data_IF_494297797012
#
_entry.id   IF_494297797012
#
_cell.length_a   1.000
_cell.length_b   1.000
_cell.length_c   1.000
_cell.angle_alpha   90.00
_cell.angle_beta   90.00
_cell.angle_gamma   90.00
#
_symmetry.space_group_name_H-M   'P 1'
#
loop_
_entity.id
_entity.type
_entity.pdbx_description
1 polymer ?
#
# COMPACT_ATOMS: atom_id res chain seq x y z
N UNK A 1 -55.22 -15.33 -6.19
CA UNK A 1 -55.16 -14.59 -5.93
C UNK A 1 -55.23 -13.06 -5.99
N UNK A 2 -55.55 -12.16 -5.76
CA UNK A 2 -55.15 -10.61 -5.56
C UNK A 2 -55.24 -10.21 -4.08
N UNK A 3 -53.71 -10.22 -3.94
CA UNK A 3 -53.58 -9.67 -2.70
C UNK A 3 -53.84 -7.93 -2.59
N UNK A 4 -54.19 -7.56 -2.01
CA UNK A 4 -54.72 -6.42 -1.52
C UNK A 4 -54.07 -5.79 -0.18
N UNK A 5 -53.66 -4.77 -1.00
CA UNK A 5 -52.28 -4.17 0.66
C UNK A 5 -53.60 -2.92 0.87
N UNK A 6 -53.82 -3.12 2.79
CA UNK A 6 -54.62 -1.92 3.44
C UNK A 6 -53.70 -1.51 4.35
N UNK A 7 -52.28 -2.18 4.54
CA UNK A 7 -52.14 -1.13 5.43
C UNK A 7 -50.45 -1.53 5.63
N UNK A 8 -49.49 -0.44 5.65
CA UNK A 8 -48.10 -0.70 5.95
C UNK A 8 -47.25 -2.18 6.15
N UNK A 9 -48.00 -2.78 7.22
CA UNK A 9 -47.41 -3.87 7.71
C UNK A 9 -47.68 -5.10 6.64
N UNK A 10 -48.87 -5.02 5.91
CA UNK A 10 -48.84 -5.98 4.74
C UNK A 10 -48.28 -5.94 3.73
N UNK A 11 -47.24 -4.54 3.27
CA UNK A 11 -46.71 -4.32 2.36
C UNK A 11 -44.94 -4.79 3.17
N UNK A 12 -45.18 -4.66 4.61
CA UNK A 12 -43.99 -4.98 5.06
C UNK A 12 -43.75 -6.83 4.94
N UNK A 13 -44.59 -7.32 5.61
CA UNK A 13 -45.02 -8.80 5.15
C UNK A 13 -44.82 -9.26 3.59
N UNK A 14 -45.13 -9.02 2.91
CA UNK A 14 -44.98 -8.94 1.70
C UNK A 14 -43.19 -8.72 1.01
N UNK A 15 -43.02 -7.48 1.27
CA UNK A 15 -41.49 -7.53 0.68
C UNK A 15 -40.41 -8.12 1.52
N UNK A 16 -40.78 -8.01 3.12
CA UNK A 16 -39.76 -8.01 4.58
C UNK A 16 -39.56 -9.54 4.63
N UNK A 17 -40.81 -10.08 5.30
CA UNK A 17 -40.99 -11.19 5.88
C UNK A 17 -41.28 -12.44 5.15
N UNK A 18 -42.01 -12.17 3.99
CA UNK A 18 -42.53 -13.86 3.28
C UNK A 18 -41.64 -13.64 1.53
N UNK A 19 -41.16 -12.36 1.35
CA UNK A 19 -40.29 -12.02 0.25
C UNK A 19 -39.15 -13.55 0.38
N UNK A 20 -38.51 -14.28 -0.86
CA UNK A 20 -37.50 -14.61 -0.75
C UNK A 20 -36.27 -14.00 -1.68
N UNK A 21 -36.28 -12.88 -1.69
CA UNK A 21 -35.07 -12.21 -1.91
C UNK A 21 -34.55 -11.44 -0.50
N UNK A 22 -33.43 -10.91 -0.64
CA UNK A 22 -32.59 -10.40 0.49
C UNK A 22 -33.26 -9.29 1.23
N UNK A 23 -33.35 -9.60 2.48
CA UNK A 23 -33.79 -8.84 3.49
C UNK A 23 -33.59 -7.39 3.11
N UNK A 24 -32.53 -6.48 2.98
CA UNK A 24 -32.01 -5.47 2.88
C UNK A 24 -32.40 -4.80 1.64
N UNK A 25 -32.91 -5.61 0.52
CA UNK A 25 -33.81 -5.40 -0.98
C UNK A 25 -35.11 -4.98 -0.64
N UNK A 26 -35.82 -5.80 0.18
CA UNK A 26 -36.95 -5.82 0.85
C UNK A 26 -37.12 -4.39 1.16
N UNK A 27 -36.43 -4.59 2.35
CA UNK A 27 -36.52 -3.08 3.10
C UNK A 27 -36.13 -2.07 2.35
N UNK A 28 -35.11 -1.74 1.77
CA UNK A 28 -35.28 -0.30 0.99
C UNK A 28 -36.38 0.17 -0.21
N UNK A 29 -36.57 -1.36 -0.72
CA UNK A 29 -38.39 -1.82 -1.44
C UNK A 29 -39.43 -0.95 -0.44
N UNK A 30 -39.72 -0.89 0.54
CA UNK A 30 -40.38 -1.34 1.87
C UNK A 30 -40.57 0.23 2.06
N UNK A 31 -39.59 0.96 2.38
CA UNK A 31 -39.14 2.35 2.53
C UNK A 31 -39.22 3.46 1.53
N UNK A 32 -39.30 2.80 0.22
CA UNK A 32 -39.97 3.57 -0.96
C UNK A 32 -40.86 3.55 -1.18
N UNK A 33 -42.09 2.40 -0.98
CA UNK A 33 -43.41 2.88 -0.83
C UNK A 33 -44.04 3.78 0.21
N UNK A 34 -43.20 3.60 1.11
CA UNK A 34 -43.80 4.15 2.75
C UNK A 34 -43.12 5.69 2.90
N UNK A 35 -41.93 5.89 1.74
CA UNK A 35 -41.80 7.59 0.96
C UNK A 35 -42.69 8.22 0.55
N UNK A 36 -43.59 7.41 -0.47
CA UNK A 36 -43.96 7.98 -1.11
C UNK A 36 -45.55 8.04 -0.55
N UNK A 37 -46.04 7.32 0.31
CA UNK A 37 -47.47 7.33 1.42
C UNK A 37 -47.05 8.53 1.92
N UNK A 38 -45.77 9.38 2.30
CA UNK A 38 -44.98 10.39 3.64
C UNK A 38 -45.62 11.59 2.38
N UNK A 39 -45.44 11.33 1.60
CA UNK A 39 -45.40 12.69 0.51
C UNK A 39 -46.49 12.56 -0.10
N UNK A 40 -47.31 12.07 -0.28
CA UNK A 40 -49.14 11.78 -0.57
C UNK A 40 -50.06 12.68 0.93
N UNK A 41 -49.36 11.85 1.89
CA UNK A 41 -50.40 13.05 3.23
C UNK A 41 -49.54 13.93 3.46
N UNK A 42 -47.99 14.56 3.24
CA UNK A 42 -47.92 16.04 2.97
C UNK A 42 -49.03 16.78 2.10
N UNK A 43 -49.10 15.84 0.44
CA UNK A 43 -49.73 17.34 -0.41
C UNK A 43 -51.11 16.90 -0.15
N UNK A 44 -51.98 16.00 0.75
CA UNK A 44 -53.03 16.10 1.12
C UNK A 44 -53.21 16.51 2.42
N UNK A 45 -52.49 17.04 3.20
CA UNK A 45 -52.77 17.82 4.33
C UNK A 45 -52.67 19.23 3.81
N UNK A 46 -51.29 19.87 3.07
CA UNK A 46 -51.53 20.66 2.27
C UNK A 46 -52.84 21.43 1.53
N UNK A 47 -53.83 20.25 0.58
CA UNK A 47 -54.92 20.25 0.11
C UNK A 47 -56.27 20.73 0.97
N UNK A 48 -56.10 19.30 1.78
CA UNK A 48 -57.43 19.67 2.79
C UNK A 48 -57.41 20.86 4.10
N UNK A 49 -56.45 20.97 4.37
CA UNK A 49 -55.98 21.85 5.63
C UNK A 49 -56.12 20.97 6.95
N UNK A 50 -55.79 19.52 6.49
CA UNK A 50 -55.82 18.74 7.88
C UNK A 50 -54.97 17.24 7.69
N UNK A 51 -54.12 16.52 8.21
CA UNK A 51 -53.36 15.17 7.50
C UNK A 51 -54.81 14.24 7.74
N UNK A 52 -54.15 13.24 6.95
CA UNK A 52 -55.75 12.11 6.24
C UNK A 52 -55.41 11.41 7.83
N UNK A 53 -56.57 10.96 7.62
CA UNK A 53 -57.19 9.71 8.80
C UNK A 53 -56.69 8.31 8.00
N UNK A 54 -56.93 7.55 9.08
CA UNK A 54 -56.69 6.37 8.93
C UNK A 54 -57.25 5.47 7.90
N UNK A 55 -59.12 5.93 7.79
CA UNK A 55 -59.31 5.51 6.33
C UNK A 55 -59.07 5.45 5.17
N UNK A 56 -58.60 7.08 5.00
CA UNK A 56 -57.79 7.58 3.85
C UNK A 56 -56.83 7.06 3.99
N UNK A 57 -55.52 6.70 4.94
CA UNK A 57 -54.44 6.19 4.45
C UNK A 57 -54.55 4.91 3.98
N UNK A 58 -55.59 3.72 4.76
CA UNK A 58 -55.79 3.02 4.10
C UNK A 58 -56.38 2.49 2.83
N UNK A 59 -57.17 3.71 2.19
CA UNK A 59 -58.13 3.70 0.56
C UNK A 59 -56.28 4.18 0.09
N UNK A 60 -55.32 4.79 0.40
CA UNK A 60 -54.37 5.06 -0.51
C UNK A 60 -53.49 3.53 -0.77
N UNK A 61 -53.51 2.64 0.33
CA UNK A 61 -52.72 1.23 0.48
C UNK A 61 -53.68 0.76 -0.90
N UNK A 62 -55.16 0.82 -0.74
CA UNK A 62 -55.70 0.01 -1.76
C UNK A 62 -55.99 0.24 -2.86
N UNK A 63 -55.46 1.14 -3.37
CA UNK A 63 -55.45 2.03 -4.61
C UNK A 63 -54.42 1.74 -5.42
N UNK A 64 -52.99 0.99 -4.53
CA UNK A 64 -51.66 1.01 -5.51
C UNK A 64 -52.06 -0.32 -6.14
N UNK A 65 -51.15 0.06 -7.37
CA UNK A 65 -51.66 -0.99 -8.64
C UNK A 65 -50.50 -2.15 -8.10
N UNK A 66 -50.51 -3.46 -8.54
CA UNK A 66 -49.00 -4.69 -8.27
C UNK A 66 -48.06 -3.84 -9.29
N UNK A 67 -48.19 -2.89 -9.92
CA UNK A 67 -47.30 -2.52 -10.44
C UNK A 67 -46.08 -1.75 -9.71
N UNK A 68 -47.04 -1.21 -8.64
CA UNK A 68 -45.95 0.07 -7.91
C UNK A 68 -45.18 -0.80 -7.06
N UNK A 69 -45.36 -1.91 -6.61
CA UNK A 69 -44.32 -3.34 -5.64
C UNK A 69 -43.03 -3.65 -6.61
N UNK A 70 -43.69 -3.63 -7.69
CA UNK A 70 -42.52 -4.56 -8.77
C UNK A 70 -41.62 -2.97 -8.95
N UNK A 71 -42.14 -1.90 -9.02
CA UNK A 71 -41.46 -0.39 -9.55
C UNK A 71 -40.64 -0.20 -8.29
N UNK A 72 -40.96 -0.41 -6.83
CA UNK A 72 -40.66 -0.05 -6.00
C UNK A 72 -39.32 -1.06 -5.67
N UNK A 73 -39.39 -2.34 -6.28
CA UNK A 73 -38.67 -3.37 -5.74
C UNK A 73 -37.18 -3.02 -7.25
N UNK A 74 -37.59 -2.14 -8.69
CA UNK A 74 -36.67 -2.29 -9.39
C UNK A 74 -36.13 -1.08 -8.75
N UNK A 75 -36.63 0.16 -8.16
CA UNK A 75 -35.84 1.46 -7.77
C UNK A 75 -34.91 0.82 -6.28
N UNK A 76 -35.48 -0.41 -5.86
CA UNK A 76 -34.64 -0.26 -4.64
C UNK A 76 -32.63 -1.34 -5.25
N UNK A 77 -33.23 -2.19 -6.42
CA UNK A 77 -32.23 -2.53 -6.58
C UNK A 77 -31.50 -1.73 -7.15
N UNK A 78 -31.78 -0.89 -8.15
CA UNK A 78 -31.08 0.08 -8.75
C UNK A 78 -30.24 1.27 -7.39
N UNK A 79 -30.63 1.35 -6.51
CA UNK A 79 -30.40 2.28 -5.32
C UNK A 79 -29.03 1.35 -4.52
N UNK A 80 -29.55 -0.08 -4.11
CA UNK A 80 -28.71 -0.54 -3.60
C UNK A 80 -26.90 -0.73 -5.01
N UNK A 81 -27.44 -0.89 -6.06
CA UNK A 81 -26.04 -1.44 -6.81
C UNK A 81 -25.33 0.20 -6.74
N UNK A 82 -25.94 0.94 -6.99
CA UNK A 82 -25.44 2.16 -6.76
C UNK A 82 -25.12 2.56 -5.82
N UNK A 83 -25.31 2.45 -4.90
CA UNK A 83 -24.29 2.06 -3.47
C UNK A 83 -23.26 1.25 -3.22
N UNK A 84 -23.50 0.18 -3.90
CA UNK A 84 -22.43 -0.69 -4.14
C UNK A 84 -21.23 -0.87 -4.86
N UNK A 85 -21.74 -0.01 -5.75
CA UNK A 85 -20.92 0.72 -7.08
C UNK A 85 -20.16 1.92 -6.68
N UNK A 86 -20.72 2.70 -5.83
CA UNK A 86 -20.17 3.25 -5.07
C UNK A 86 -18.87 3.29 -4.19
N UNK A 87 -19.03 2.27 -2.84
CA UNK A 87 -18.46 1.37 -1.97
C UNK A 87 -16.97 0.65 -2.88
N UNK A 88 -17.41 0.41 -3.55
CA UNK A 88 -16.46 -0.75 -4.64
C UNK A 88 -15.25 0.18 -4.94
N UNK A 89 -15.67 1.19 -5.51
CA UNK A 89 -15.22 2.50 -6.48
C UNK A 89 -14.34 3.19 -5.12
N UNK A 90 -14.67 3.64 -4.20
CA UNK A 90 -13.82 3.89 -2.62
C UNK A 90 -12.83 2.94 -1.97
N UNK A 91 -13.35 2.21 -2.17
CA UNK A 91 -11.88 0.88 -2.01
C UNK A 91 -11.11 1.14 -2.76
N UNK A 92 -11.54 0.80 -3.95
CA UNK A 92 -10.39 0.43 -5.31
C UNK A 92 -9.04 2.43 -5.14
N UNK A 93 -9.93 3.08 -5.19
CA UNK A 93 -9.21 4.46 -4.89
C UNK A 93 -8.17 4.13 -3.79
N UNK A 94 -8.79 3.82 -2.58
CA UNK A 94 -8.14 3.41 -1.64
C UNK A 94 -6.96 2.78 -1.44
N UNK A 95 -7.23 1.55 -1.81
CA UNK A 95 -6.28 0.69 -2.08
C UNK A 95 -4.94 0.96 -3.65
N UNK A 96 -5.69 1.56 -4.12
CA UNK A 96 -5.00 2.13 -5.35
C UNK A 96 -4.05 2.90 -5.18
N UNK A 97 -3.98 4.33 -4.17
CA UNK A 97 -3.01 4.78 -3.30
C UNK A 97 -1.92 4.29 -2.61
N UNK A 98 -2.41 3.16 -2.05
CA UNK A 98 -1.54 2.10 -1.11
C UNK A 98 -0.41 1.94 -2.10
N UNK A 99 -1.21 1.15 -2.83
CA UNK A 99 -0.30 0.44 -4.35
C UNK A 99 0.88 1.08 -4.84
N UNK A 100 0.78 2.79 -5.11
CA UNK A 100 1.37 3.64 -5.59
C UNK A 100 2.37 4.10 -4.66
N UNK A 101 2.13 4.34 -3.24
CA UNK A 101 2.77 4.17 -1.96
C UNK A 101 3.92 3.43 -1.89
N UNK A 102 3.16 2.48 -1.83
CA UNK A 102 4.25 0.87 -1.87
C UNK A 102 5.21 0.74 -2.71
N UNK A 103 4.85 1.10 -4.26
CA UNK A 103 5.77 1.16 -5.21
C UNK A 103 6.52 1.92 -5.12
N UNK A 104 6.54 3.44 -4.54
CA UNK A 104 7.24 4.31 -4.65
C UNK A 104 7.86 3.97 -3.56
N UNK A 105 8.02 3.52 -2.47
CA UNK A 105 9.15 3.38 -1.02
C UNK A 105 9.77 2.43 -2.03
N UNK A 106 9.33 1.30 -2.37
CA UNK A 106 10.37 0.24 -2.94
C UNK A 106 11.16 0.53 -3.59
N UNK A 107 10.89 1.85 -4.90
CA UNK A 107 11.69 2.27 -5.50
C UNK A 107 13.01 3.27 -5.22
N UNK A 108 12.15 4.04 -3.93
CA UNK A 108 13.49 4.58 -3.23
C UNK A 108 14.26 3.74 -2.30
N UNK A 109 13.89 2.62 -1.78
CA UNK A 109 14.50 2.10 -1.28
C UNK A 109 15.70 1.26 -2.06
N UNK A 110 15.60 0.71 -3.31
CA UNK A 110 16.36 0.23 -4.37
C UNK A 110 17.43 1.27 -4.63
N UNK A 111 16.83 2.60 -4.79
CA UNK A 111 17.78 3.72 -4.65
C UNK A 111 18.78 3.95 -4.12
N UNK A 112 18.06 4.01 -2.57
CA UNK A 112 18.95 4.28 -1.27
C UNK A 112 19.88 3.06 -1.17
N UNK A 113 20.35 1.72 -1.57
CA UNK A 113 21.41 0.93 -1.82
C UNK A 113 22.22 0.58 -2.74
N UNK A 114 21.99 1.78 -4.18
CA UNK A 114 22.98 1.54 -4.58
C UNK A 114 24.34 2.52 -4.32
N UNK A 115 23.84 3.51 -3.34
CA UNK A 115 24.89 4.54 -2.93
C UNK A 115 25.62 4.03 -1.66
N UNK A 116 25.57 3.18 -1.37
CA UNK A 116 26.82 2.18 -0.50
C UNK A 116 27.89 1.51 -1.14
N UNK A 117 27.02 0.39 -1.79
CA UNK A 117 27.93 -0.07 -3.02
C UNK A 117 28.72 0.20 -3.82
N UNK A 118 28.25 1.47 -4.70
CA UNK A 118 29.10 2.49 -5.09
C UNK A 118 30.01 3.23 -4.15
N UNK A 119 30.13 3.24 -3.34
CA UNK A 119 30.82 3.58 -1.78
C UNK A 119 32.23 2.78 -2.07
N UNK A 120 31.26 1.93 -1.58
CA UNK A 120 32.59 0.22 -1.35
C UNK A 120 33.36 -0.01 -2.46
N UNK A 121 32.92 0.23 -3.62
CA UNK A 121 33.67 -0.32 -4.61
C UNK A 121 34.39 0.79 -5.25
N UNK A 122 34.18 1.95 -5.15
CA UNK A 122 35.32 3.51 -5.46
C UNK A 122 36.27 3.04 -4.29
N UNK A 123 36.08 3.38 -2.93
CA UNK A 123 37.21 3.16 -2.03
C UNK A 123 38.01 1.79 -2.23
N UNK A 124 37.35 0.78 -2.96
CA UNK A 124 37.83 -0.34 -3.17
C UNK A 124 38.84 -0.26 -4.01
N UNK A 125 38.69 0.26 -5.13
CA UNK A 125 39.49 0.28 -6.53
C UNK A 125 40.53 1.81 -6.31
N UNK A 126 39.95 2.70 -5.55
CA UNK A 126 40.84 3.13 -5.12
C UNK A 126 42.17 2.92 -4.07
N UNK A 127 41.92 2.38 -3.18
CA UNK A 127 42.88 1.68 -2.21
C UNK A 127 44.07 1.01 -2.76
N UNK A 128 43.16 -0.04 -3.79
CA UNK A 128 44.10 -0.93 -4.76
C UNK A 128 45.34 -0.21 -5.25
N UNK A 129 44.61 0.73 -6.18
CA UNK A 129 44.89 1.65 -6.92
C UNK A 129 46.42 2.34 -6.13
N UNK A 130 46.32 2.60 -5.12
CA UNK A 130 47.41 3.18 -3.79
C UNK A 130 48.13 1.93 -3.72
N UNK A 131 47.54 1.30 -3.57
CA UNK A 131 48.83 -0.14 -2.47
C UNK A 131 49.55 -0.46 -4.15
N UNK A 132 49.04 -0.89 -5.53
CA UNK A 132 49.86 -1.03 -6.12
C UNK A 132 50.74 -0.28 -6.86
N UNK A 133 50.38 1.06 -6.89
CA UNK A 133 51.67 2.75 -6.95
C UNK A 133 52.48 2.29 -6.00
N UNK A 134 52.35 1.87 -4.31
CA UNK A 134 53.21 2.00 -3.47
C UNK A 134 53.92 0.34 -3.86
N UNK A 135 53.48 -0.31 -4.00
CA UNK A 135 54.24 -1.80 -4.73
C UNK A 135 55.76 -1.31 -5.70
N UNK A 136 54.50 -0.84 -6.57
CA UNK A 136 55.41 -0.01 -8.12
C UNK A 136 56.74 0.90 -7.21
N UNK A 137 56.56 1.52 -6.64
CA UNK A 137 57.65 2.32 -5.28
C UNK A 137 58.58 2.10 -5.02
N UNK A 138 58.41 0.52 -4.80
CA UNK A 138 59.35 0.01 -3.77
C UNK A 138 59.99 -0.58 -4.84
N UNK A 139 59.56 -1.60 -5.70
CA UNK A 139 60.39 -1.74 -6.83
C UNK A 139 61.05 -1.25 -7.66
N UNK A 140 60.56 -0.20 -8.47
CA UNK A 140 61.74 0.53 -8.52
C UNK A 140 62.98 1.10 -8.06
N UNK A 141 62.43 1.25 -6.66
CA UNK A 141 63.96 2.10 -5.61
C UNK A 141 64.86 0.70 -5.50
N UNK A 142 64.26 -0.52 -5.58
CA UNK A 142 65.20 -1.74 -5.55
C UNK A 142 66.20 -1.47 -6.84
N UNK A 143 65.19 -1.52 -8.04
CA UNK A 143 65.99 -1.66 -8.94
C UNK A 143 66.86 -0.51 -9.34
N UNK A 144 65.86 0.85 -9.13
CA UNK A 144 67.28 2.13 -9.29
C UNK A 144 68.66 2.48 -8.59
N UNK A 145 68.29 1.74 -7.62
CA UNK A 145 69.23 2.02 -6.28
C UNK A 145 70.27 0.59 -5.91
N UNK A 146 70.51 -0.36 -6.93
CA UNK A 146 71.35 -1.33 -6.85
C UNK A 146 71.34 -1.90 -5.87
N UNK A 147 70.91 -2.22 -4.70
CA UNK A 147 70.99 -2.65 -3.43
C UNK A 147 70.13 -4.09 -3.92
N UNK A 148 71.87 -5.02 -4.36
CA UNK A 148 71.92 -6.49 -4.34
C UNK A 148 71.24 -7.11 -2.96
N UNK A 149 69.88 -7.89 -2.97
CA UNK A 149 69.61 -8.62 -2.03
C UNK A 149 71.24 -9.53 -1.33
N UNK A 150 71.79 -9.61 -2.37
CA UNK A 150 73.28 -11.03 -1.84
C UNK A 150 73.96 -10.02 -0.39
N UNK A 151 73.58 -8.87 -0.96
CA UNK A 151 74.34 -7.77 0.45
C UNK A 151 74.25 -7.70 1.97
N UNK A 152 72.64 -8.00 1.67
CA UNK A 152 71.82 -7.50 2.60
C UNK A 152 72.01 -9.00 3.74
N UNK A 153 71.91 -10.39 2.91
CA UNK A 153 72.67 -11.51 3.84
C UNK A 153 73.79 -11.55 4.34
N UNK A 154 74.77 -11.13 3.68
CA UNK A 154 76.29 -11.16 3.89
C UNK A 154 76.50 -10.20 5.38
N UNK A 155 75.70 -8.80 5.33
CA UNK A 155 75.50 -8.55 6.70
C UNK A 155 75.17 -9.14 8.01
N UNK A 156 74.37 -9.72 7.95
CA UNK A 156 73.77 -10.45 8.84
C UNK A 156 74.05 -11.76 9.51
N UNK A 157 75.53 -12.26 8.15
CA UNK A 157 76.32 -13.61 8.64
C UNK A 157 77.48 -13.60 9.12
N UNK A 158 77.79 -12.41 9.14
CA UNK A 158 79.28 -12.32 9.93
C UNK A 158 79.49 -11.52 10.50
N UNK A 159 78.95 -12.11 11.97
CA UNK A 159 79.45 -12.55 13.23
C UNK A 159 79.23 -13.60 14.37
N UNK A 160 80.05 -14.31 13.83
CA UNK A 160 80.64 -15.34 15.06
C UNK A 160 82.03 -15.54 15.38
N UNK A 161 82.27 -15.05 16.64
CA UNK A 161 83.56 -14.94 17.38
C UNK A 161 85.05 -14.58 16.60
N UNK A 162 85.63 -13.26 16.60
CA UNK A 162 86.48 -13.30 18.15
C UNK A 162 87.73 -13.97 18.12
N UNK A 163 88.74 -12.93 17.73
CA UNK A 163 90.28 -12.93 19.02
C UNK A 163 91.08 -12.33 18.47
N UNK A 164 91.64 -11.81 19.46
CA UNK A 164 92.64 -10.89 19.64
C UNK A 164 93.66 -10.89 19.59
N UNK A 165 94.64 -10.54 19.17
CA UNK A 165 96.12 -10.77 19.37
C UNK A 165 96.81 -9.19 18.30
N UNK A 166 97.02 -8.17 19.33
CA UNK A 166 97.80 -7.62 20.05
C UNK A 166 99.21 -8.15 19.91
N UNK A 167 100.80 -7.14 19.75
CA UNK A 167 100.65 -5.63 19.97
C UNK A 167 102.30 -5.32 19.50
N UNK A 168 102.57 -3.90 19.63
CA UNK A 168 103.62 -3.79 19.51
C UNK A 168 104.07 -2.93 17.95
N UNK A 169 104.00 -2.03 17.66
CA UNK A 169 104.58 -0.88 18.34
C UNK A 169 105.62 0.17 17.92
N UNK A 170 105.56 1.17 17.28
CA UNK A 170 106.08 2.38 17.25
C UNK A 170 107.68 2.27 16.45
N UNK A 171 108.00 3.47 16.19
CA UNK A 171 109.10 4.40 15.46
C UNK A 171 109.88 4.10 14.33
N UNK A 172 110.19 5.29 13.51
CA UNK A 172 110.67 5.58 12.64
C UNK A 172 110.71 5.48 11.07
#
# INVERSE_FOLDING_TARGET
>A
MTTKFSTSDDIYRELVQESEESWLYGLVAFALIEERRIDWARHYENTNERPPNSDEIKNWYEQQPKSELLRAKGEAENALQEYSDEVVQSDIEEYGEKIKEDVVVREIRKLGRFWPQFGINLAGGVTSAVLFAALLLILAFFVLNDISPVQIGVQIGENPKGEIKEVIGDDR
#
